data_IF_895494514543
#
_entry.id   IF_895494514543
#
_cell.length_a   1.000
_cell.length_b   1.000
_cell.length_c   1.000
_cell.angle_alpha   90.00
_cell.angle_beta   90.00
_cell.angle_gamma   90.00
#
_symmetry.space_group_name_H-M   'P 1'
#
loop_
_entity.id
_entity.type
_entity.pdbx_description
1 polymer ?
#
# COMPACT_ATOMS: atom_id res chain seq x y z
N UNK A 1 7.22 -5.41 8.36
CA UNK A 1 7.51 -5.55 6.95
C UNK A 1 6.31 -6.06 6.11
N UNK A 2 6.48 -5.35 4.75
CA UNK A 2 5.06 -5.44 3.84
C UNK A 2 5.41 -5.61 2.13
N UNK A 3 4.77 -6.38 1.93
CA UNK A 3 4.39 -5.93 0.18
C UNK A 3 3.77 -4.94 -0.03
N UNK A 4 4.78 -4.19 -1.01
CA UNK A 4 3.96 -2.91 -1.73
C UNK A 4 3.73 -3.14 -3.13
N UNK A 5 3.06 -2.53 -3.74
CA UNK A 5 2.53 -2.23 -5.44
C UNK A 5 2.28 -0.71 -5.35
N UNK A 6 3.28 -0.61 -6.31
CA UNK A 6 2.89 0.68 -6.85
C UNK A 6 2.50 1.35 -8.05
N UNK A 7 1.64 2.24 -8.13
CA UNK A 7 0.93 2.90 -9.53
C UNK A 7 1.30 3.89 -9.61
N UNK A 8 1.11 4.45 -11.26
CA UNK A 8 1.98 5.67 -11.94
C UNK A 8 1.10 5.78 -13.19
N UNK A 9 1.22 6.71 -13.51
CA UNK A 9 0.72 7.05 -14.33
C UNK A 9 1.72 6.91 -15.53
N UNK A 10 1.22 6.36 -16.47
CA UNK A 10 2.49 6.09 -18.24
C UNK A 10 2.52 7.52 -18.80
N UNK A 11 3.87 8.08 -18.47
CA UNK A 11 4.11 9.53 -19.61
C UNK A 11 4.12 8.78 -21.01
N UNK A 12 3.17 9.40 -22.26
CA UNK A 12 3.53 9.08 -23.81
C UNK A 12 5.24 9.63 -23.94
N UNK A 13 5.42 8.37 -24.64
CA UNK A 13 6.61 7.75 -25.16
C UNK A 13 8.06 7.72 -24.63
N UNK A 14 7.76 8.06 -23.35
CA UNK A 14 8.55 6.86 -22.28
C UNK A 14 8.83 5.19 -22.00
N UNK A 15 9.72 4.86 -21.66
CA UNK A 15 10.05 3.10 -20.77
C UNK A 15 8.89 3.02 -20.05
N UNK A 16 7.61 2.06 -19.56
CA UNK A 16 7.15 1.94 -18.76
C UNK A 16 7.49 1.99 -17.33
N UNK A 17 9.06 1.33 -17.18
CA UNK A 17 9.62 1.28 -16.22
C UNK A 17 10.20 2.17 -16.05
N UNK A 18 11.31 2.62 -16.64
CA UNK A 18 11.81 4.11 -16.72
C UNK A 18 11.19 4.99 -15.68
N UNK A 19 9.63 5.39 -16.13
CA UNK A 19 8.54 6.21 -15.61
C UNK A 19 7.89 5.56 -14.08
N UNK A 20 7.86 4.09 -13.87
CA UNK A 20 7.69 4.03 -12.62
C UNK A 20 8.93 3.94 -11.66
N UNK A 21 10.51 3.95 -12.05
CA UNK A 21 11.32 4.00 -11.27
C UNK A 21 11.27 5.70 -10.95
N UNK A 22 10.99 6.42 -12.07
CA UNK A 22 11.18 8.16 -11.53
C UNK A 22 9.97 8.34 -10.65
N UNK A 23 8.60 7.80 -10.28
CA UNK A 23 7.74 7.78 -9.73
C UNK A 23 8.00 7.43 -8.16
N UNK A 24 8.85 6.14 -7.87
CA UNK A 24 8.86 6.11 -7.10
C UNK A 24 10.36 6.82 -6.08
N UNK A 25 11.54 7.58 -6.83
CA UNK A 25 12.15 8.30 -6.56
C UNK A 25 11.30 9.99 -6.30
N UNK A 26 10.27 10.07 -6.86
CA UNK A 26 9.90 11.38 -6.54
C UNK A 26 8.78 11.09 -5.37
N UNK A 27 8.09 10.18 -5.00
CA UNK A 27 7.73 9.67 -3.42
C UNK A 27 8.60 9.64 -2.26
N UNK A 28 9.67 9.34 -2.96
CA UNK A 28 10.67 9.13 -1.18
C UNK A 28 11.10 10.31 -0.85
N UNK A 29 11.59 10.95 -0.55
CA UNK A 29 11.96 12.34 -0.10
C UNK A 29 11.58 13.78 -0.04
N UNK A 30 11.20 14.29 -1.37
CA UNK A 30 10.58 15.80 -1.73
C UNK A 30 9.75 15.87 -2.03
N UNK A 31 8.58 15.65 -2.45
CA UNK A 31 7.39 15.68 -2.95
C UNK A 31 6.71 17.15 -2.26
N UNK A 32 7.08 18.33 -2.07
CA UNK A 32 6.39 19.37 -2.00
C UNK A 32 5.23 19.40 -2.19
N UNK A 33 3.90 19.52 -1.28
CA UNK A 33 2.80 19.62 -2.04
C UNK A 33 2.10 20.20 -3.19
N UNK A 34 2.18 19.58 -4.32
CA UNK A 34 2.50 20.78 -5.05
C UNK A 34 1.54 21.80 -5.87
N UNK A 35 1.54 22.30 -7.21
CA UNK A 35 0.55 23.22 -7.47
C UNK A 35 -0.91 22.30 -7.70
N UNK A 36 -1.61 22.73 -7.15
CA UNK A 36 -3.28 22.39 -6.95
C UNK A 36 -3.55 21.59 -8.27
N UNK A 37 -3.63 20.63 -8.24
CA UNK A 37 -4.76 19.90 -9.92
C UNK A 37 -6.22 19.62 -9.03
N UNK A 38 -7.11 20.30 -9.53
CA UNK A 38 -8.63 20.22 -9.37
C UNK A 38 -8.70 18.45 -10.05
N UNK A 39 -7.90 18.78 -11.32
CA UNK A 39 -8.58 17.61 -11.72
C UNK A 39 -8.12 16.11 -11.32
N UNK A 40 -6.88 15.94 -10.58
CA UNK A 40 -6.13 15.16 -9.80
C UNK A 40 -7.13 14.87 -8.81
N UNK A 41 -7.36 15.96 -8.14
CA UNK A 41 -8.34 15.15 -6.83
C UNK A 41 -9.62 15.06 -6.91
N UNK A 42 -10.54 15.39 -8.30
CA UNK A 42 -11.43 14.93 -8.86
C UNK A 42 -11.37 13.31 -9.14
N UNK A 43 -10.34 12.99 -9.90
CA UNK A 43 -9.87 11.59 -10.46
C UNK A 43 -9.70 10.62 -8.92
N UNK A 44 -8.89 11.02 -8.40
CA UNK A 44 -8.35 10.14 -6.73
C UNK A 44 -10.09 9.84 -6.12
N UNK A 45 -10.49 10.76 -5.69
CA UNK A 45 -11.99 10.54 -5.24
C UNK A 45 -12.63 9.79 -5.99
N UNK A 46 -12.85 10.34 -7.31
CA UNK A 46 -14.10 8.66 -8.22
C UNK A 46 -12.95 7.62 -8.11
N UNK A 47 -11.61 7.29 -7.84
CA UNK A 47 -11.56 6.26 -7.76
C UNK A 47 -11.14 5.50 -5.90
N UNK A 48 -11.33 6.08 -5.27
CA UNK A 48 -11.65 5.95 -3.86
C UNK A 48 -12.86 4.93 -3.79
N UNK A 49 -14.10 6.28 -4.37
CA UNK A 49 -15.64 5.71 -4.65
C UNK A 49 -15.67 4.50 -5.25
N UNK A 50 -15.08 4.27 -6.20
CA UNK A 50 -14.93 3.25 -7.23
C UNK A 50 -14.19 2.13 -6.37
N UNK A 51 -13.74 2.09 -5.58
CA UNK A 51 -12.86 0.93 -4.63
C UNK A 51 -13.97 0.51 -3.51
N UNK A 52 -14.03 1.73 -3.06
CA UNK A 52 -15.72 1.18 -2.07
C UNK A 52 -16.90 0.42 -2.67
N UNK A 53 -16.80 0.88 -3.83
CA UNK A 53 -17.87 0.21 -4.92
C UNK A 53 -17.87 -1.52 -4.91
N UNK A 54 -16.65 -1.70 -5.52
CA UNK A 54 -15.97 -2.86 -5.59
C UNK A 54 -15.78 -3.86 -3.93
N UNK A 55 -15.44 -3.14 -3.35
CA UNK A 55 -14.82 -3.79 -1.93
C UNK A 55 -15.86 -2.89 -0.61
N UNK A 56 -17.15 -2.84 -0.47
CA UNK A 56 -17.73 -1.76 0.31
C UNK A 56 -17.13 -2.12 2.03
N UNK A 57 -16.38 -2.92 2.61
CA UNK A 57 -15.39 -3.37 3.20
C UNK A 57 -14.34 -2.14 3.53
N UNK A 58 -13.77 -1.59 2.54
CA UNK A 58 -13.30 -0.77 2.45
C UNK A 58 -13.40 0.73 3.53
N UNK A 59 -12.75 1.03 4.36
CA UNK A 59 -12.80 2.24 5.30
C UNK A 59 -11.47 3.48 4.91
N UNK A 60 -12.28 4.66 5.13
CA UNK A 60 -11.41 5.23 4.30
C UNK A 60 -10.34 6.27 6.21
N UNK A 61 -9.15 6.11 6.45
CA UNK A 61 -8.68 6.89 7.26
C UNK A 61 -9.00 7.78 7.54
N UNK A 62 -9.30 8.11 8.83
CA UNK A 62 -9.88 9.80 9.23
C UNK A 62 -8.40 10.03 10.87
N UNK A 63 -7.68 10.65 10.67
CA UNK A 63 -6.91 11.12 11.31
C UNK A 63 -8.16 12.18 12.85
N UNK A 64 -8.69 11.48 13.47
CA UNK A 64 -9.74 12.30 14.58
C UNK A 64 -8.73 12.89 15.24
N UNK A 65 -7.42 13.18 15.78
CA UNK A 65 -7.02 13.37 16.83
C UNK A 65 -6.02 15.02 16.21
N UNK A 66 -5.96 15.32 14.85
CA UNK A 66 -5.83 16.24 14.42
C UNK A 66 -6.53 17.06 14.01
N UNK A 67 -8.09 16.72 14.07
CA UNK A 67 -9.44 17.25 13.81
C UNK A 67 -10.00 18.52 15.01
N UNK A 68 -9.44 18.10 16.01
CA UNK A 68 -9.97 18.75 17.15
C UNK A 68 -9.20 20.27 17.34
N UNK A 69 -7.90 20.28 16.93
CA UNK A 69 -7.02 20.76 17.28
C UNK A 69 -6.73 22.23 16.04
N UNK A 70 -7.44 22.29 14.69
CA UNK A 70 -7.13 23.28 13.83
C UNK A 70 -8.64 23.50 13.58
N UNK A 71 -9.39 23.21 13.63
CA UNK A 71 -11.10 23.63 13.70
C UNK A 71 -11.40 23.33 12.09
N UNK A 72 -12.60 23.20 11.50
CA UNK A 72 -13.31 22.62 10.39
C UNK A 72 -12.89 22.97 9.41
N UNK A 73 -13.00 23.91 9.11
CA UNK A 73 -12.24 24.97 7.71
C UNK A 73 -11.00 25.09 7.48
N UNK A 74 -10.37 24.79 8.64
CA UNK A 74 -8.56 24.48 8.30
C UNK A 74 -8.60 22.87 7.85
N UNK A 75 -8.99 22.32 8.99
CA UNK A 75 -9.18 20.47 8.16
C UNK A 75 -10.04 19.99 6.72
N UNK A 76 -11.02 20.81 6.51
CA UNK A 76 -11.15 20.82 5.16
C UNK A 76 -10.25 21.12 4.38
N UNK A 77 -9.54 22.42 4.30
CA UNK A 77 -8.63 22.86 4.01
C UNK A 77 -7.77 22.08 3.19
N UNK A 78 -6.85 21.45 4.06
CA UNK A 78 -6.17 20.17 4.33
C UNK A 78 -6.57 18.79 3.77
N UNK A 79 -7.72 18.12 3.58
CA UNK A 79 -8.00 17.31 3.37
C UNK A 79 -8.49 17.12 1.77
N UNK A 80 -8.50 18.10 1.62
CA UNK A 80 -8.32 18.60 -0.28
C UNK A 80 -6.91 18.09 -0.72
N UNK A 81 -5.86 18.59 0.02
CA UNK A 81 -4.62 18.25 -0.36
C UNK A 81 -3.91 16.85 -0.03
N UNK A 82 -4.31 16.09 1.27
CA UNK A 82 -3.58 14.76 1.43
C UNK A 82 -4.02 14.09 0.60
N UNK A 83 -3.30 12.74 0.95
CA UNK A 83 -3.35 11.20 -0.17
C UNK A 83 -4.79 10.57 0.79
N UNK A 84 -6.12 10.12 -0.26
CA UNK A 84 -7.07 9.10 0.01
C UNK A 84 -6.19 7.63 0.82
N UNK A 85 -5.90 7.44 1.72
CA UNK A 85 -6.17 6.31 2.61
C UNK A 85 -7.03 5.29 2.34
N UNK A 86 -7.21 4.31 2.42
CA UNK A 86 -8.48 3.38 2.38
C UNK A 86 -7.88 1.76 2.85
N UNK A 87 -8.64 1.60 4.15
CA UNK A 87 -7.93 0.24 4.74
C UNK A 87 -9.01 -0.91 4.67
N UNK A 88 -8.44 -1.85 4.40
CA UNK A 88 -9.30 -3.24 4.65
C UNK A 88 -9.95 -3.69 6.08
N UNK A 89 -11.36 -4.27 6.03
CA UNK A 89 -11.71 -4.32 7.26
C UNK A 89 -10.76 -4.37 8.27
N UNK A 90 -11.18 -3.98 9.56
CA UNK A 90 -10.37 -3.82 10.95
C UNK A 90 -9.95 -5.64 11.10
N UNK A 91 -10.99 -6.50 10.93
CA UNK A 91 -10.72 -8.17 11.56
C UNK A 91 -10.35 -8.78 10.28
N UNK A 92 -9.34 -7.93 9.15
CA UNK A 92 -9.47 -8.56 7.89
C UNK A 92 -7.73 -8.48 7.64
N UNK A 93 -7.72 -8.10 5.69
CA UNK A 93 -6.40 -8.25 5.43
C UNK A 93 -5.00 -8.07 5.49
N UNK A 94 -5.51 -6.66 5.95
CA UNK A 94 -4.50 -5.97 6.70
C UNK A 94 -3.89 -4.95 5.18
N UNK A 95 -4.68 -5.23 4.04
CA UNK A 95 -4.33 -3.82 2.86
C UNK A 95 -4.68 -3.21 3.13
N UNK A 96 -3.50 -1.98 2.33
CA UNK A 96 -3.71 -0.37 2.65
C UNK A 96 -3.40 -0.19 1.44
N UNK A 97 -4.29 0.87 0.73
CA UNK A 97 -4.76 1.81 -0.32
C UNK A 97 -4.38 3.51 -0.13
N UNK A 98 -2.70 4.00 -0.77
CA UNK A 98 -3.01 4.92 -0.82
C UNK A 98 -3.12 5.42 -1.79
N UNK A 99 -3.84 6.63 -2.06
CA UNK A 99 -4.36 7.24 -3.72
C UNK A 99 -3.28 8.82 -3.45
N UNK A 100 -2.58 9.23 -4.65
CA UNK A 100 -2.51 10.48 -4.25
C UNK A 100 -2.73 11.33 -6.17
N UNK A 101 -2.71 11.99 -6.36
CA UNK A 101 -2.95 12.67 -7.44
C UNK A 101 -2.61 11.79 -8.94
N UNK A 102 -1.31 11.74 -9.07
CA UNK A 102 -1.04 10.74 -9.96
C UNK A 102 -0.35 9.68 -10.05
N UNK A 103 -0.09 9.79 -8.43
CA UNK A 103 0.85 7.99 -8.00
C UNK A 103 -0.57 7.15 -7.15
N UNK A 104 -0.60 5.69 -6.80
CA UNK A 104 -1.08 5.15 -6.03
C UNK A 104 -0.35 4.01 -5.54
N UNK A 105 -0.38 3.50 -3.99
CA UNK A 105 0.00 2.38 -3.36
C UNK A 105 -1.02 1.42 -2.90
N UNK A 106 -0.45 0.20 -2.64
CA UNK A 106 -1.26 -1.06 -2.60
C UNK A 106 0.11 -1.68 -1.56
N UNK A 107 -0.68 -1.52 -0.24
CA UNK A 107 0.46 -2.32 0.76
C UNK A 107 -0.26 -3.75 1.70
N UNK A 108 0.62 -4.55 1.55
CA UNK A 108 -0.04 -6.00 3.19
C UNK A 108 1.08 -6.51 3.78
N UNK A 109 0.98 -6.84 4.76
CA UNK A 109 2.08 -7.28 5.45
C UNK A 109 2.06 -8.86 5.11
N UNK A 110 3.53 -9.34 5.20
CA UNK A 110 3.80 -10.80 5.17
C UNK A 110 3.25 -11.12 6.43
N UNK A 111 1.50 -11.76 6.40
CA UNK A 111 1.48 -12.82 7.38
C UNK A 111 0.36 -13.47 7.13
N UNK A 112 0.10 -13.29 5.64
CA UNK A 112 -0.90 -14.19 4.98
C UNK A 112 0.00 -15.45 4.67
N UNK A 113 -0.76 -16.64 4.34
CA UNK A 113 -0.22 -18.01 4.20
C UNK A 113 -1.09 -18.61 3.24
N UNK A 114 -0.59 -19.47 2.23
CA UNK A 114 -1.71 -20.49 1.67
C UNK A 114 -2.67 -19.92 0.88
N UNK A 115 -3.99 -20.58 1.54
CA UNK A 115 -4.97 -19.79 1.14
C UNK A 115 -5.52 -18.68 1.24
N UNK A 116 -5.30 -18.25 2.41
CA UNK A 116 -5.05 -16.86 2.66
C UNK A 116 -4.51 -15.80 1.78
N UNK A 117 -3.17 -16.44 1.63
CA UNK A 117 -2.33 -15.79 0.66
C UNK A 117 -2.78 -15.30 -0.54
N UNK A 118 -3.90 -16.20 -1.37
CA UNK A 118 -4.61 -16.10 -2.41
C UNK A 118 -5.68 -15.89 -2.45
N UNK A 119 -6.09 -15.48 -1.68
CA UNK A 119 -7.55 -14.71 -1.44
C UNK A 119 -7.38 -13.34 -0.97
N UNK A 120 -6.35 -12.58 -0.30
CA UNK A 120 -5.81 -11.41 -0.04
C UNK A 120 -5.03 -11.21 -1.30
N UNK A 121 -4.15 -11.74 -2.07
CA UNK A 121 -3.60 -11.39 -3.47
C UNK A 121 -5.24 -11.39 -4.52
N UNK A 122 -6.02 -12.00 -4.27
CA UNK A 122 -7.06 -11.55 -5.42
C UNK A 122 -7.98 -10.50 -5.04
N UNK A 123 -7.96 -9.84 -3.66
CA UNK A 123 -8.53 -9.19 -3.44
C UNK A 123 -7.84 -7.55 -3.67
N UNK A 124 -6.47 -7.68 -3.58
CA UNK A 124 -5.06 -6.33 -4.28
C UNK A 124 -5.52 -6.47 -5.87
N UNK A 125 -5.75 -7.80 -6.84
CA UNK A 125 -5.90 -7.93 -7.74
C UNK A 125 -7.04 -7.09 -8.37
N UNK A 126 -8.45 -7.33 -7.82
CA UNK A 126 -9.53 -6.65 -8.17
C UNK A 126 -9.29 -5.37 -8.18
N UNK A 127 -8.72 -4.54 -6.69
CA UNK A 127 -8.20 -3.43 -6.50
C UNK A 127 -7.32 -2.28 -8.04
N UNK A 128 -6.15 -3.19 -8.08
CA UNK A 128 -5.65 -2.84 -9.30
C UNK A 128 -6.49 -2.88 -10.65
N UNK A 129 -7.06 -3.17 -10.72
CA UNK A 129 -7.93 -3.39 -12.20
C UNK A 129 -8.60 -2.25 -12.29
N UNK A 130 -9.09 -1.89 -10.65
CA UNK A 130 -9.96 -0.56 -10.90
C UNK A 130 -9.30 0.60 -11.02
N UNK A 131 -8.09 0.72 -10.32
CA UNK A 131 -6.63 1.60 -10.74
C UNK A 131 -6.37 1.89 -11.92
N UNK A 132 -6.03 0.78 -12.52
CA UNK A 132 -5.90 0.62 -13.67
C UNK A 132 -6.91 1.49 -14.67
N UNK A 133 -8.09 0.60 -14.71
CA UNK A 133 -9.12 0.78 -15.56
C UNK A 133 -9.73 2.23 -15.12
N UNK A 134 -9.35 2.60 -14.18
CA UNK A 134 -10.18 4.03 -14.18
C UNK A 134 -9.54 5.25 -13.78
N UNK A 135 -8.11 4.86 -13.07
CA UNK A 135 -7.21 6.04 -12.69
C UNK A 135 -6.42 6.53 -14.06
N UNK A 136 -5.61 5.27 -14.86
CA UNK A 136 -5.42 5.53 -15.58
C UNK A 136 -3.81 4.93 -15.77
N UNK A 137 -3.52 3.86 -14.31
CA UNK A 137 -2.27 4.07 -14.36
C UNK A 137 -2.07 2.95 -14.63
N UNK A 138 -0.60 2.54 -14.53
CA UNK A 138 0.34 1.46 -14.76
C UNK A 138 0.61 0.71 -13.25
N UNK A 139 0.50 -0.76 -12.79
CA UNK A 139 1.25 -1.37 -11.57
C UNK A 139 2.88 -1.64 -11.51
N UNK A 140 3.43 -1.55 -10.99
CA UNK A 140 4.72 -1.56 -10.62
C UNK A 140 4.94 -2.13 -9.43
N UNK A 141 5.70 -4.04 -9.48
CA UNK A 141 5.83 -4.77 -8.65
C UNK A 141 7.56 -4.40 -7.98
N UNK A 142 8.26 -4.05 -6.99
CA UNK A 142 9.31 -3.20 -7.05
C UNK A 142 10.15 -4.79 -6.13
N UNK A 143 9.49 -5.84 -5.86
CA UNK A 143 9.96 -7.03 -5.55
C UNK A 143 10.32 -7.84 -6.71
N UNK A 144 9.75 -7.78 -7.56
CA UNK A 144 9.88 -8.73 -9.18
C UNK A 144 10.69 -7.68 -10.17
N UNK A 145 11.09 -6.05 -9.78
CA UNK A 145 11.28 -5.39 -10.91
C UNK A 145 10.97 -5.62 -11.73
N UNK A 146 9.43 -5.13 -11.68
CA UNK A 146 8.31 -5.34 -13.19
C UNK A 146 7.23 -4.52 -13.17
N UNK A 147 7.37 -4.20 -14.31
CA UNK A 147 5.61 -3.44 -14.61
C UNK A 147 4.72 -4.42 -14.95
N UNK A 148 3.28 -4.86 -14.30
CA UNK A 148 2.74 -5.98 -14.28
C UNK A 148 1.69 -5.85 -15.20
N UNK A 149 1.55 -7.03 -16.02
CA UNK A 149 0.43 -7.52 -17.26
C UNK A 149 -0.63 -8.61 -15.65
N UNK A 150 -1.61 -7.29 -15.42
CA UNK A 150 -3.00 -8.27 -14.53
C UNK A 150 -3.29 -9.41 -15.13
N UNK A 151 -3.12 -9.84 -16.59
CA UNK A 151 -3.69 -11.52 -17.43
C UNK A 151 -2.89 -12.22 -17.20
N UNK A 152 -1.34 -11.86 -16.63
CA UNK A 152 -0.81 -12.78 -16.56
C UNK A 152 0.51 -13.08 -15.58
N UNK A 153 0.63 -12.18 -14.63
CA UNK A 153 1.52 -11.46 -13.71
C UNK A 153 1.07 -12.42 -12.14
N UNK A 154 0.12 -12.75 -12.27
CA UNK A 154 -0.68 -12.84 -10.66
C UNK A 154 0.20 -14.01 -9.03
N UNK A 155 0.60 -15.05 -10.68
CA UNK A 155 1.25 -16.27 -9.83
C UNK A 155 2.50 -15.95 -9.67
N UNK A 156 3.36 -14.71 -10.28
CA UNK A 156 4.59 -14.33 -10.13
C UNK A 156 4.71 -13.48 -8.55
N UNK A 157 3.83 -12.63 -8.76
CA UNK A 157 3.57 -11.55 -7.40
C UNK A 157 3.31 -12.50 -6.22
N UNK A 158 2.01 -13.37 -6.47
CA UNK A 158 2.16 -14.13 -5.34
C UNK A 158 3.37 -15.24 -4.82
N UNK A 159 3.98 -15.96 -5.80
CA UNK A 159 5.12 -16.52 -5.81
C UNK A 159 6.31 -15.64 -4.99
N UNK A 160 6.59 -14.45 -5.10
CA UNK A 160 7.28 -13.32 -4.68
C UNK A 160 6.60 -12.74 -2.95
N UNK A 161 5.47 -12.42 -3.04
CA UNK A 161 4.80 -12.52 -1.73
C UNK A 161 5.09 -13.97 -0.76
N UNK A 162 5.22 -15.20 -1.29
CA UNK A 162 5.48 -16.03 -0.82
C UNK A 162 7.05 -16.29 0.39
N UNK A 163 7.82 -15.46 -0.91
CA UNK A 163 8.95 -15.37 -0.57
C UNK A 163 9.07 -14.38 0.51
N UNK A 164 8.79 -13.54 0.84
CA UNK A 164 8.84 -12.28 1.65
C UNK A 164 8.30 -12.74 2.74
N UNK A 165 7.39 -13.47 2.96
CA UNK A 165 6.36 -14.47 4.22
C UNK A 165 7.46 -15.53 4.64
N UNK A 166 8.27 -15.47 4.23
CA UNK A 166 9.39 -17.15 4.40
C UNK A 166 10.65 -16.06 5.19
N UNK A 167 10.73 -15.00 4.53
CA UNK A 167 11.97 -14.40 5.15
C UNK A 167 11.42 -13.81 6.89
N UNK A 168 10.06 -12.89 6.13
CA UNK A 168 9.62 -12.38 8.01
C UNK A 168 9.68 -13.47 8.99
N UNK A 169 8.72 -14.64 8.64
CA UNK A 169 8.81 -15.92 9.43
C UNK A 169 10.42 -16.26 10.08
N UNK A 170 11.26 -16.16 9.25
CA UNK A 170 12.98 -16.32 10.07
C UNK A 170 13.52 -15.39 10.39
N UNK A 171 13.57 -14.31 10.27
CA UNK A 171 13.64 -13.15 11.36
C UNK A 171 13.00 -13.47 12.15
N UNK A 172 11.73 -12.84 12.29
CA UNK A 172 10.71 -13.81 13.76
C UNK A 172 11.47 -14.34 14.48
N UNK A 173 11.33 -15.88 13.83
CA UNK A 173 12.47 -16.98 14.16
C UNK A 173 13.82 -16.74 15.31
N UNK A 174 14.36 -16.02 14.62
CA UNK A 174 15.79 -15.63 14.91
C UNK A 174 15.88 -14.74 16.06
N UNK A 175 14.91 -13.93 16.28
CA UNK A 175 14.56 -12.91 17.95
C UNK A 175 13.85 -13.74 18.46
N UNK A 176 13.71 -14.87 18.11
CA UNK A 176 13.11 -15.83 19.63
C UNK A 176 13.74 -16.83 20.04
N UNK A 177 14.72 -17.58 18.83
CA UNK A 177 15.59 -18.21 18.93
C UNK A 177 16.98 -17.74 19.55
N UNK A 178 17.42 -16.39 19.26
CA UNK A 178 18.45 -15.50 19.54
C UNK A 178 17.97 -14.60 20.82
N UNK A 179 16.88 -14.54 21.33
CA UNK A 179 16.85 -14.49 23.03
C UNK A 179 17.26 -15.27 23.85
N UNK A 180 18.43 -14.96 24.18
CA UNK A 180 19.33 -16.03 25.06
C UNK A 180 18.11 -16.00 26.73
N UNK A 181 18.04 -16.66 26.76
CA UNK A 181 17.31 -17.53 28.22
C UNK A 181 18.00 -16.23 29.09
N UNK A 182 17.30 -15.72 29.95
CA UNK A 182 18.04 -14.68 31.02
C UNK A 182 18.96 -15.78 31.57
N UNK A 183 20.28 -15.63 31.65
CA UNK A 183 21.21 -16.27 33.08
C UNK A 183 20.84 -16.68 33.94
N UNK A 184 19.92 -16.95 34.87
CA UNK A 184 19.63 -17.18 36.08
C UNK A 184 18.84 -15.77 36.68
N UNK A 185 17.97 -15.99 37.94
CA UNK A 185 17.34 -14.82 37.77
C UNK A 185 18.24 -13.88 39.07
N UNK A 186 18.62 -12.87 38.94
CA UNK A 186 19.97 -12.44 39.86
C UNK A 186 19.12 -12.74 41.58
N UNK A 187 17.52 -12.62 41.78
CA UNK A 187 17.22 -13.05 43.06
C UNK A 187 17.80 -14.04 43.73
N UNK A 188 18.56 -15.09 43.40
CA UNK A 188 18.88 -16.15 43.56
C UNK A 188 20.10 -16.21 44.41
N UNK A 189 20.71 -14.82 45.28
CA UNK A 189 21.71 -14.93 45.96
C UNK A 189 21.90 -14.34 47.23
N UNK A 190 20.91 -14.80 48.55
CA UNK A 190 20.73 -14.81 49.66
C UNK A 190 19.94 -16.18 49.99
#
# INVERSE_FOLDING_TARGET
>A
MSYDLHLFRPQPGKDLTEAALASLEDDSENASPGAKDPEGEKRKKAMSEALRKANPGLSEFKDEEEADALGEAAEEARRQWQPIELNGPDDGNGIQITLYDDTAAVTVPYWHKEQAARRVMGEIWEYLEVLQSQGGFRTYDPQIEKVLDLAADRDAVLGAYATGVGHTDDIGRRETEGAEKPSKPWWKFW
#
